data_IF_216420200303
#
_entry.id   IF_216420200303
#
_cell.length_a   1.000
_cell.length_b   1.000
_cell.length_c   1.000
_cell.angle_alpha   90.00
_cell.angle_beta   90.00
_cell.angle_gamma   90.00
#
_symmetry.space_group_name_H-M   'P 1'
#
loop_
_entity.id
_entity.type
_entity.pdbx_description
1 polymer ?
#
# COMPACT_ATOMS: atom_id res chain seq x y z
N UNK A 1 0.49 -0.05 -76.35
CA UNK A 1 0.26 1.74 -75.60
C UNK A 1 -0.05 1.97 -74.36
N UNK A 2 0.80 2.79 -73.78
CA UNK A 2 1.22 3.96 -73.19
C UNK A 2 0.45 3.16 -71.80
N UNK A 3 2.01 3.31 -70.75
CA UNK A 3 2.41 4.68 -70.13
C UNK A 3 1.11 5.10 -69.26
N UNK A 4 0.96 6.39 -67.81
CA UNK A 4 1.91 5.70 -66.96
C UNK A 4 1.32 6.74 -65.59
N UNK A 5 1.06 7.07 -64.52
CA UNK A 5 1.44 8.10 -63.56
C UNK A 5 1.15 7.22 -62.23
N UNK A 6 2.46 7.37 -61.21
CA UNK A 6 2.18 7.59 -59.82
C UNK A 6 1.75 8.21 -58.79
N UNK A 7 1.60 8.68 -57.97
CA UNK A 7 1.38 9.48 -56.73
C UNK A 7 0.83 8.69 -55.48
N UNK A 8 2.21 8.76 -54.72
CA UNK A 8 2.47 9.10 -53.27
C UNK A 8 1.81 9.43 -52.26
N UNK A 9 2.14 9.00 -51.34
CA UNK A 9 1.93 9.20 -49.79
C UNK A 9 0.71 8.02 -49.37
N UNK A 10 1.67 7.12 -48.26
CA UNK A 10 2.61 7.03 -47.31
C UNK A 10 1.64 8.07 -46.28
N UNK A 11 0.60 8.13 -45.38
CA UNK A 11 0.60 8.10 -44.46
C UNK A 11 -0.52 7.37 -43.52
N UNK A 12 0.17 6.08 -43.50
CA UNK A 12 -0.48 4.66 -42.34
C UNK A 12 0.41 4.34 -40.96
N UNK A 13 0.79 5.06 -40.46
CA UNK A 13 1.21 5.11 -39.18
C UNK A 13 1.63 5.98 -38.44
N UNK A 14 0.14 5.71 -37.35
CA UNK A 14 -0.52 6.14 -36.47
C UNK A 14 -1.25 4.92 -35.47
N UNK A 15 -0.60 4.13 -35.13
CA UNK A 15 -1.50 2.82 -34.19
C UNK A 15 -0.94 3.87 -32.97
N UNK A 16 -1.94 3.85 -32.50
CA UNK A 16 -1.51 4.30 -30.89
C UNK A 16 -1.11 3.18 -29.94
N UNK A 17 0.20 4.16 -30.10
CA UNK A 17 1.16 2.89 -28.53
C UNK A 17 0.35 3.50 -27.50
N UNK A 18 -0.76 2.93 -26.80
CA UNK A 18 -1.19 1.89 -25.42
C UNK A 18 -0.10 0.82 -24.93
N UNK A 19 0.15 0.81 -23.42
CA UNK A 19 0.73 -0.49 -23.55
C UNK A 19 0.61 -1.53 -23.73
N UNK A 20 0.45 -2.03 -24.58
CA UNK A 20 0.22 -3.74 -25.44
C UNK A 20 1.06 -4.30 -24.25
N UNK A 21 0.06 -4.88 -23.31
CA UNK A 21 0.51 -6.02 -22.47
C UNK A 21 0.62 -7.23 -23.64
N UNK A 22 1.32 -7.78 -24.32
CA UNK A 22 1.49 -8.24 -25.50
C UNK A 22 0.33 -9.56 -24.83
N UNK A 23 -0.44 -10.01 -25.18
CA UNK A 23 -1.51 -10.72 -25.09
C UNK A 23 -0.76 -12.67 -25.33
N UNK A 24 0.10 -12.79 -26.70
CA UNK A 24 0.74 -13.58 -26.41
C UNK A 24 1.48 -14.44 -25.03
N UNK A 25 2.42 -14.01 -24.76
CA UNK A 25 3.02 -12.99 -23.26
C UNK A 25 1.95 -13.69 -21.98
N UNK A 26 0.92 -13.04 -22.17
CA UNK A 26 0.07 -13.53 -21.27
C UNK A 26 -0.58 -15.13 -21.34
N UNK A 27 -0.60 -15.39 -22.52
CA UNK A 27 -1.21 -16.41 -22.69
C UNK A 27 -0.23 -17.90 -22.85
N UNK A 28 0.93 -17.34 -22.60
CA UNK A 28 2.20 -17.91 -22.51
C UNK A 28 2.31 -18.78 -20.83
N UNK A 29 2.36 -17.75 -20.42
CA UNK A 29 2.23 -17.62 -18.44
C UNK A 29 1.12 -18.42 -17.98
N UNK A 30 -0.53 -18.43 -19.04
CA UNK A 30 -1.59 -18.98 -18.65
C UNK A 30 -1.28 -20.65 -18.93
N UNK A 31 -0.58 -20.82 -20.27
CA UNK A 31 -0.81 -22.05 -20.67
C UNK A 31 0.30 -22.62 -19.93
N UNK A 32 1.23 -22.24 -19.64
CA UNK A 32 2.25 -22.97 -18.74
C UNK A 32 2.10 -23.22 -17.21
N UNK A 33 0.96 -22.59 -16.70
CA UNK A 33 0.51 -22.47 -15.38
C UNK A 33 -0.62 -23.68 -15.24
N UNK A 34 -1.49 -24.23 -16.19
CA UNK A 34 -2.10 -25.23 -16.86
C UNK A 34 -1.43 -26.54 -16.78
N UNK A 35 -0.47 -26.42 -17.26
CA UNK A 35 0.28 -27.70 -17.63
C UNK A 35 1.36 -28.08 -16.56
N UNK A 36 1.79 -27.08 -15.51
CA UNK A 36 2.39 -27.39 -14.84
C UNK A 36 2.18 -28.36 -13.14
N UNK A 37 2.96 -28.85 -13.12
CA UNK A 37 2.98 -30.03 -11.54
C UNK A 37 2.51 -29.35 -10.58
N UNK A 38 1.38 -30.19 -9.68
CA UNK A 38 1.23 -29.55 -8.26
C UNK A 38 2.74 -28.87 -7.26
N UNK A 39 3.87 -29.69 -7.83
CA UNK A 39 5.01 -29.21 -7.03
C UNK A 39 5.65 -27.90 -8.00
N UNK A 40 5.59 -27.89 -8.94
CA UNK A 40 6.20 -26.53 -9.22
C UNK A 40 5.80 -25.50 -9.53
N UNK A 41 4.01 -25.73 -8.88
CA UNK A 41 3.28 -24.33 -8.88
C UNK A 41 3.35 -24.10 -6.78
N UNK A 42 3.91 -25.30 -6.75
CA UNK A 42 3.64 -24.62 -5.05
C UNK A 42 5.68 -23.95 -4.86
N UNK A 43 6.56 -24.26 -5.87
CA UNK A 43 7.71 -23.70 -5.39
C UNK A 43 8.10 -22.56 -5.83
N UNK A 44 7.16 -21.91 -7.13
CA UNK A 44 6.50 -20.68 -7.73
C UNK A 44 5.57 -19.96 -6.72
N UNK A 45 5.06 -20.23 -5.85
CA UNK A 45 4.33 -19.50 -4.98
C UNK A 45 5.22 -19.63 -3.91
N UNK A 46 6.50 -20.56 -3.37
CA UNK A 46 7.15 -20.40 -2.46
C UNK A 46 8.38 -18.87 -2.86
N UNK A 47 8.93 -18.90 -3.95
CA UNK A 47 10.06 -18.47 -4.82
C UNK A 47 9.23 -17.08 -4.36
N UNK A 48 7.80 -16.63 -4.84
CA UNK A 48 7.19 -15.37 -4.33
C UNK A 48 7.05 -14.60 -3.15
N UNK A 49 6.88 -15.85 -2.45
CA UNK A 49 6.77 -15.18 -1.15
C UNK A 49 7.94 -14.78 -0.36
N UNK A 50 9.08 -15.51 -0.78
CA UNK A 50 10.53 -15.36 -0.51
C UNK A 50 11.06 -14.16 -1.31
N UNK A 51 10.65 -13.24 -2.44
CA UNK A 51 10.86 -12.36 -3.14
C UNK A 51 9.93 -11.27 -2.29
N UNK A 52 8.65 -11.46 -2.16
CA UNK A 52 7.87 -10.27 -1.34
C UNK A 52 8.56 -10.02 0.05
N UNK A 53 9.09 -11.09 0.79
CA UNK A 53 9.52 -10.37 2.08
C UNK A 53 11.11 -9.76 2.00
N UNK A 54 11.98 -10.26 0.93
CA UNK A 54 12.79 -9.78 0.63
C UNK A 54 12.22 -7.91 0.45
N UNK A 55 11.56 -7.57 -0.51
CA UNK A 55 10.99 -6.26 -0.76
C UNK A 55 10.37 -5.74 0.55
N UNK A 56 9.94 -6.71 1.62
CA UNK A 56 9.15 -5.70 2.56
C UNK A 56 10.60 -5.65 3.56
N UNK A 57 11.26 -6.24 3.92
CA UNK A 57 12.61 -6.28 4.81
C UNK A 57 13.19 -4.94 4.13
N UNK A 58 13.54 -4.56 2.57
CA UNK A 58 14.32 -3.42 1.95
C UNK A 58 13.28 -2.53 2.49
N UNK A 59 11.82 -2.27 2.33
CA UNK A 59 11.22 -1.05 2.24
C UNK A 59 11.01 -0.30 3.84
N UNK A 60 11.27 -1.42 4.47
CA UNK A 60 11.03 -1.16 6.21
C UNK A 60 12.05 -0.44 6.97
N UNK A 61 12.94 -1.04 6.28
CA UNK A 61 14.62 -0.80 6.74
C UNK A 61 14.78 0.69 5.94
N UNK A 62 14.52 0.94 4.62
CA UNK A 62 14.80 2.09 4.05
C UNK A 62 13.58 3.24 4.66
N UNK A 63 12.62 2.97 5.60
CA UNK A 63 11.77 3.88 5.77
C UNK A 63 10.94 4.40 4.29
N UNK A 64 10.70 3.70 3.56
CA UNK A 64 9.74 4.19 2.18
C UNK A 64 8.99 3.00 1.70
N UNK A 65 8.33 3.48 2.44
CA UNK A 65 6.99 2.90 2.02
C UNK A 65 5.46 3.48 2.55
N UNK A 66 4.64 3.23 1.64
CA UNK A 66 3.07 3.92 1.75
C UNK A 66 2.19 2.62 1.98
N UNK A 67 1.36 2.49 2.84
CA UNK A 67 0.48 1.97 3.82
C UNK A 67 -1.29 2.60 2.61
N UNK A 68 -1.62 1.75 2.44
CA UNK A 68 -3.28 1.74 1.50
C UNK A 68 -3.87 0.85 2.70
N UNK A 69 -4.74 1.94 3.30
CA UNK A 69 -6.47 0.99 3.72
C UNK A 69 -7.06 1.14 3.14
N UNK A 70 -7.64 -0.67 3.32
CA UNK A 70 -9.07 -1.24 2.86
C UNK A 70 -10.25 -0.65 3.95
N UNK A 71 -9.87 -1.36 5.41
CA UNK A 71 -11.19 -1.33 6.03
C UNK A 71 -10.15 -0.32 7.71
N UNK A 72 -11.50 -0.08 8.47
CA UNK A 72 -11.23 1.23 9.42
C UNK A 72 -12.25 0.48 10.40
N UNK A 73 -11.73 0.18 11.81
CA UNK A 73 -12.56 0.10 13.03
C UNK A 73 -11.99 0.46 14.44
N UNK A 74 -13.08 1.46 14.64
CA UNK A 74 -12.42 1.77 15.86
C UNK A 74 -12.57 0.59 17.72
N UNK A 75 -11.53 0.53 18.03
CA UNK A 75 -11.01 -0.43 19.38
C UNK A 75 -11.97 0.00 20.65
N UNK A 76 -12.44 -1.26 21.40
CA UNK A 76 -12.22 -2.85 21.28
C UNK A 76 -13.36 -3.58 20.16
N UNK A 77 -14.62 -2.53 20.41
CA UNK A 77 -15.94 -3.37 19.67
C UNK A 77 -16.05 -2.05 18.60
N UNK A 78 -15.85 -1.02 18.21
CA UNK A 78 -16.30 -0.61 17.03
C UNK A 78 -16.94 -1.04 15.33
N UNK A 79 -17.51 -0.88 14.63
CA UNK A 79 -18.16 -1.88 13.44
C UNK A 79 -17.04 -1.53 12.73
N UNK A 80 -16.73 -2.31 12.17
CA UNK A 80 -15.25 -2.22 10.97
C UNK A 80 -16.18 -1.79 9.50
N UNK A 81 -15.45 -0.75 8.94
CA UNK A 81 -16.18 0.23 7.37
C UNK A 81 -15.35 0.04 6.74
N UNK A 82 -15.76 -0.59 5.39
CA UNK A 82 -14.78 -0.27 4.12
C UNK A 82 -14.13 0.98 3.70
N UNK A 83 -12.98 1.38 3.66
CA UNK A 83 -12.75 2.30 2.94
C UNK A 83 -12.55 2.07 1.05
N UNK A 84 -13.46 2.86 0.57
CA UNK A 84 -13.56 2.89 -1.00
C UNK A 84 -12.82 4.26 -1.32
N UNK A 85 -11.99 4.98 -1.42
CA UNK A 85 -11.22 6.06 -1.54
C UNK A 85 -9.95 6.05 -1.43
N UNK A 86 -9.87 5.76 -2.91
CA UNK A 86 -8.30 5.64 -3.14
C UNK A 86 -6.87 6.37 -2.66
N UNK A 87 -7.69 8.31 -2.18
CA UNK A 87 -6.43 8.87 -2.20
C UNK A 87 -6.27 9.02 -0.35
N UNK A 88 -7.16 7.87 0.02
CA UNK A 88 -6.76 7.72 1.81
C UNK A 88 -5.34 6.35 1.83
N UNK A 89 -3.75 7.10 2.39
CA UNK A 89 -2.95 6.80 2.77
C UNK A 89 -1.88 7.30 3.96
N UNK A 90 -0.97 6.43 4.14
CA UNK A 90 -0.52 6.81 5.23
C UNK A 90 1.25 6.75 4.23
N UNK A 91 2.12 7.39 4.60
CA UNK A 91 3.20 7.47 3.35
C UNK A 91 4.13 7.96 4.55
N UNK A 92 4.91 6.92 4.99
CA UNK A 92 6.92 7.04 5.45
C UNK A 92 7.76 7.30 4.42
N UNK A 93 8.51 8.49 4.38
CA UNK A 93 9.60 8.83 3.70
C UNK A 93 10.46 9.57 4.51
N UNK A 94 11.53 8.63 4.80
CA UNK A 94 13.12 8.81 5.66
C UNK A 94 12.61 9.29 6.87
N UNK A 95 12.82 10.12 7.37
CA UNK A 95 11.98 11.03 8.73
C UNK A 95 10.89 11.56 8.73
N UNK A 96 10.39 11.91 7.53
CA UNK A 96 8.98 11.92 7.02
C UNK A 96 7.75 11.04 7.25
N UNK A 97 6.71 11.76 7.94
CA UNK A 97 5.20 11.07 7.43
C UNK A 97 4.33 11.72 7.12
N UNK A 98 3.38 11.37 6.07
CA UNK A 98 2.44 12.09 5.48
C UNK A 98 1.17 11.06 6.04
N UNK A 99 -0.16 12.00 6.20
CA UNK A 99 -1.50 10.66 6.29
C UNK A 99 -2.69 11.41 5.98
N UNK A 100 -3.52 11.00 5.43
CA UNK A 100 -4.49 11.07 5.00
C UNK A 100 -5.26 10.18 5.35
N UNK A 101 -6.20 9.75 6.66
CA UNK A 101 -7.05 8.57 6.88
C UNK A 101 -8.27 9.19 7.86
N UNK A 102 -9.19 8.56 7.39
CA UNK A 102 -10.69 8.85 8.35
C UNK A 102 -10.19 8.74 9.78
N UNK A 103 -10.81 8.89 10.75
CA UNK A 103 -10.10 9.12 12.40
C UNK A 103 -11.58 9.96 12.88
N UNK A 104 -11.65 8.39 13.95
CA UNK A 104 -12.73 8.95 15.42
C UNK A 104 -12.49 9.37 15.87
N UNK A 105 -12.92 10.72 16.29
CA UNK A 105 -12.38 11.88 17.56
C UNK A 105 -13.70 11.80 18.45
N UNK A 106 -13.60 11.73 19.15
CA UNK A 106 -14.49 11.96 20.71
C UNK A 106 -14.20 11.15 21.90
N UNK A 107 -14.51 12.14 23.10
CA UNK A 107 -14.36 11.32 24.49
C UNK A 107 -15.84 10.50 24.49
N UNK A 108 -17.11 11.26 24.23
CA UNK A 108 -18.38 10.75 24.53
C UNK A 108 -19.38 10.82 23.22
N UNK A 109 -19.87 9.32 22.96
CA UNK A 109 -21.40 9.68 22.12
C UNK A 109 -21.72 11.17 22.15
N UNK A 110 -22.13 11.79 20.61
CA UNK A 110 -21.92 10.57 19.24
C UNK A 110 -20.26 11.38 18.82
N UNK A 111 -19.19 10.31 18.38
CA UNK A 111 -18.25 10.39 18.15
C UNK A 111 -18.80 11.47 16.88
N UNK A 112 -17.42 12.09 15.92
CA UNK A 112 -17.10 12.52 15.02
C UNK A 112 -15.86 11.85 14.13
N UNK A 113 -16.18 11.51 13.05
CA UNK A 113 -15.48 10.93 12.08
C UNK A 113 -14.44 12.39 11.64
N UNK A 114 -13.49 12.58 11.45
CA UNK A 114 -12.82 13.35 10.94
C UNK A 114 -11.59 13.01 9.82
N UNK A 115 -10.56 14.07 9.20
CA UNK A 115 -10.12 13.74 8.36
C UNK A 115 -8.69 14.16 9.12
N UNK A 116 -7.68 12.76 9.44
CA UNK A 116 -6.29 13.30 9.80
C UNK A 116 -5.81 13.27 8.38
N UNK A 117 -5.78 14.62 7.96
CA UNK A 117 -4.83 15.18 6.82
C UNK A 117 -3.64 16.19 7.08
N UNK A 118 -2.48 15.78 7.33
CA UNK A 118 -1.05 16.49 7.64
C UNK A 118 0.20 15.51 7.46
N UNK A 119 1.23 16.53 7.11
CA UNK A 119 2.69 15.88 6.82
C UNK A 119 2.94 16.25 8.39
N UNK A 120 4.34 15.57 8.65
CA UNK A 120 5.57 16.26 9.44
C UNK A 120 6.33 15.29 9.43
N UNK A 121 7.47 16.30 9.49
CA UNK A 121 9.21 15.63 9.79
C UNK A 121 9.30 15.25 11.22
N UNK A 122 8.67 15.43 12.49
CA UNK A 122 8.60 14.94 13.57
C UNK A 122 8.16 13.56 14.21
N UNK A 123 8.95 12.78 13.69
CA UNK A 123 8.65 11.32 14.10
C UNK A 123 9.71 11.03 15.36
N UNK A 124 9.38 10.99 16.34
CA UNK A 124 9.63 10.86 17.77
C UNK A 124 10.21 8.95 18.01
N UNK A 125 10.76 9.13 18.73
CA UNK A 125 10.68 7.24 19.08
C UNK A 125 10.12 6.25 18.17
N UNK A 126 11.03 6.51 16.84
CA UNK A 126 10.76 5.77 15.64
C UNK A 126 11.56 4.30 16.17
N UNK A 127 10.90 3.03 16.18
CA UNK A 127 11.09 2.07 16.35
C UNK A 127 10.90 1.16 14.97
N UNK A 128 11.76 0.18 15.18
CA UNK A 128 11.41 -0.98 14.19
C UNK A 128 11.88 -2.06 14.73
N UNK A 129 11.33 -3.39 14.66
CA UNK A 129 10.88 -4.71 15.74
C UNK A 129 10.96 -5.56 14.65
N UNK A 130 11.79 -6.71 13.95
CA UNK A 130 11.71 -7.84 13.07
C UNK A 130 11.11 -8.74 14.04
N UNK A 131 10.16 -9.62 13.47
CA UNK A 131 8.96 -10.72 14.04
C UNK A 131 9.07 -12.04 13.33
N UNK A 132 8.60 -13.35 13.86
CA UNK A 132 8.70 -14.17 12.90
C UNK A 132 7.61 -14.05 11.68
N UNK A 133 6.54 -13.01 12.04
CA UNK A 133 5.58 -12.97 11.10
C UNK A 133 6.01 -11.63 9.87
N UNK A 134 6.90 -10.77 10.32
CA UNK A 134 7.09 -9.71 9.54
C UNK A 134 7.69 -8.14 10.23
N UNK A 135 6.84 -7.54 10.39
CA UNK A 135 7.56 -6.07 10.83
C UNK A 135 6.65 -5.54 12.11
N UNK A 136 7.05 -4.73 13.18
CA UNK A 136 6.48 -3.77 13.95
C UNK A 136 7.18 -2.70 13.74
N UNK A 137 6.56 -1.26 13.16
CA UNK A 137 7.26 -0.17 13.04
C UNK A 137 6.50 0.61 13.90
N UNK A 138 6.84 1.39 14.80
CA UNK A 138 6.00 2.40 16.02
C UNK A 138 6.42 4.22 15.93
N UNK A 139 6.05 4.71 16.54
CA UNK A 139 6.73 5.93 16.57
C UNK A 139 5.27 7.23 17.34
N UNK A 140 5.82 8.33 17.58
CA UNK A 140 5.23 8.89 18.46
C UNK A 140 5.09 10.33 17.16
N UNK A 141 4.19 11.10 17.12
CA UNK A 141 4.19 11.95 16.51
C UNK A 141 2.80 13.38 16.72
N UNK A 142 3.51 14.68 17.15
CA UNK A 142 2.20 15.50 17.47
C UNK A 142 1.34 15.58 15.91
N UNK A 143 0.22 15.62 16.43
CA UNK A 143 -0.84 16.02 14.65
C UNK A 143 -1.49 16.81 15.96
N UNK A 144 -2.61 17.97 15.05
CA UNK A 144 -3.71 18.48 15.34
C UNK A 144 -4.06 18.90 17.02
N UNK A 145 -3.69 20.12 17.40
CA UNK A 145 -4.14 20.54 18.61
C UNK A 145 -2.99 19.77 19.45
N UNK A 146 -1.83 19.61 18.89
CA UNK A 146 -0.89 19.37 19.92
C UNK A 146 -1.20 18.12 20.89
N UNK A 147 -1.95 17.22 19.68
CA UNK A 147 -2.38 15.65 20.50
C UNK A 147 -1.31 14.88 20.12
N UNK A 148 -0.30 14.51 21.13
CA UNK A 148 0.27 13.06 20.56
C UNK A 148 -0.26 11.73 20.44
N UNK A 149 -0.05 11.52 19.18
CA UNK A 149 -0.32 10.36 18.65
C UNK A 149 0.85 9.42 18.56
N UNK A 150 -0.13 7.77 19.11
CA UNK A 150 1.50 7.20 18.77
C UNK A 150 0.88 6.01 17.35
N UNK A 151 1.82 5.68 17.01
CA UNK A 151 1.42 4.78 15.50
C UNK A 151 2.37 3.52 15.93
N UNK A 152 1.57 2.17 15.31
CA UNK A 152 1.91 1.10 15.19
C UNK A 152 1.32 0.42 14.13
N UNK A 153 2.19 0.32 13.34
CA UNK A 153 2.28 -0.44 12.20
C UNK A 153 2.62 -2.07 12.10
N UNK A 154 1.74 -3.35 12.24
CA UNK A 154 2.39 -4.75 11.82
C UNK A 154 2.22 -4.69 10.60
N UNK A 155 3.08 -5.35 10.49
CA UNK A 155 3.50 -5.41 8.49
C UNK A 155 3.65 -6.75 8.94
N UNK A 156 3.19 -7.75 7.57
CA UNK A 156 3.72 -9.14 7.21
C UNK A 156 4.76 -9.45 6.20
N UNK A 157 4.87 -10.42 6.05
CA UNK A 157 6.28 -10.84 4.84
C UNK A 157 5.57 -10.65 3.93
N UNK A 158 4.73 -10.66 3.54
CA UNK A 158 3.47 -10.39 2.26
C UNK A 158 2.89 -8.87 1.81
N UNK A 159 3.31 -7.75 2.73
CA UNK A 159 2.91 -6.66 2.09
C UNK A 159 1.46 -6.40 2.59
N UNK A 160 0.54 -7.35 3.18
CA UNK A 160 -0.20 -6.90 4.50
C UNK A 160 0.28 -6.66 6.07
N UNK A 161 -1.17 -4.90 6.10
CA UNK A 161 -0.16 -4.04 7.61
C UNK A 161 -1.36 -3.91 8.00
N UNK A 162 -1.26 -3.95 8.94
CA UNK A 162 -2.60 -3.28 10.45
C UNK A 162 -1.97 -2.36 11.01
N UNK A 163 -2.26 -0.98 11.01
CA UNK A 163 -2.39 0.35 11.48
C UNK A 163 -3.30 0.57 12.78
N UNK A 164 -2.74 0.66 13.84
CA UNK A 164 -3.04 1.35 14.89
C UNK A 164 -2.93 2.58 15.35
N UNK A 165 -3.80 3.92 15.35
CA UNK A 165 -3.93 4.93 15.60
C UNK A 165 -4.33 5.02 17.22
N UNK A 166 -3.30 5.15 18.24
CA UNK A 166 -3.68 5.67 19.75
C UNK A 166 -3.03 7.02 19.62
N UNK A 167 -3.93 7.69 21.35
CA UNK A 167 -3.47 8.44 21.64
C UNK A 167 -4.22 8.26 23.58
N UNK A 168 -4.07 9.38 23.91
CA UNK A 168 -4.46 9.75 25.68
C UNK A 168 -5.89 10.05 25.66
N UNK A 169 -6.60 10.58 24.39
CA UNK A 169 -7.73 11.36 24.13
C UNK A 169 -9.00 10.52 23.85
N UNK A 170 -8.78 9.81 22.49
CA UNK A 170 -9.88 9.16 22.03
C UNK A 170 -8.97 7.21 22.11
N UNK A 171 -10.65 6.83 21.97
CA UNK A 171 -10.34 5.45 21.69
C UNK A 171 -9.38 4.88 20.05
N UNK A 172 -8.77 4.14 20.61
CA UNK A 172 -7.66 2.99 19.40
C UNK A 172 -8.58 3.27 18.04
N UNK A 173 -8.28 3.53 16.90
CA UNK A 173 -9.08 3.55 15.46
C UNK A 173 -7.23 2.49 14.56
N UNK A 174 -8.06 1.31 14.45
CA UNK A 174 -7.27 0.27 13.34
C UNK A 174 -7.64 0.42 12.01
N UNK A 175 -6.59 0.53 11.24
CA UNK A 175 -7.10 0.04 9.55
C UNK A 175 -5.84 -1.24 9.39
N UNK A 176 -6.54 -1.76 8.47
CA UNK A 176 -6.13 -3.05 7.63
C UNK A 176 -6.01 -2.60 6.16
N UNK A 177 -4.97 -3.21 5.40
CA UNK A 177 -4.39 -2.53 4.08
C UNK A 177 -3.19 -3.20 3.82
N UNK A 178 -2.83 -2.98 2.73
CA UNK A 178 -1.15 -3.66 2.36
C UNK A 178 -0.10 -2.64 2.08
N UNK A 179 0.93 -2.56 2.34
CA UNK A 179 1.52 -1.58 2.10
C UNK A 179 2.91 -1.45 0.35
N UNK A 180 2.99 -0.57 -0.08
CA UNK A 180 3.79 -0.33 -0.86
C UNK A 180 4.74 0.51 -1.45
N UNK A 181 6.20 0.06 -1.95
CA UNK A 181 7.50 0.86 -2.10
C UNK A 181 6.92 2.07 -2.65
N UNK A 182 7.40 3.59 -2.17
CA UNK A 182 7.11 4.96 -3.11
C UNK A 182 8.57 4.39 -3.97
N UNK A 183 8.23 5.39 -4.53
CA UNK A 183 9.50 5.31 -6.38
C UNK A 183 9.95 6.78 -6.12
#
# INVERSE_FOLDING_TARGET
MKRLLLFLACITACTFCGPYVNEASAQTKQHDYHNSTHEERAARRAARLEEDKKIIDSIVVARNFEFNPMTMQQMPAGQMVFLSNINYTFTIWRDAMDICLPYIAGITPPYRRVLLNTGTNNMQNYKTVQTDNGWIVSFNAVLYAEIDYTFTLEINDHSGATLTISNNWYNDVQYTGTISQIY
#
